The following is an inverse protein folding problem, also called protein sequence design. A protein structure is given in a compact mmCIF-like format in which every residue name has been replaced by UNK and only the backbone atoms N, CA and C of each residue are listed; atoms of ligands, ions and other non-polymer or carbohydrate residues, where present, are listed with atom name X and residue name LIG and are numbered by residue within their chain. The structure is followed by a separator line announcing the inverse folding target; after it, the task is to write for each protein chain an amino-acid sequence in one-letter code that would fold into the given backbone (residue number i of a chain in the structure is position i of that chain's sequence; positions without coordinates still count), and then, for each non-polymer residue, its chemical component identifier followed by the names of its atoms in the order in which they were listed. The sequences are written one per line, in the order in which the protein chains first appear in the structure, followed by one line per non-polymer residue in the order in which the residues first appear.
data_IF_846289208418
#
_entry.id   IF_846289208418
#
_cell.length_a   1.000
_cell.length_b   1.000
_cell.length_c   1.000
_cell.angle_alpha   90.00
_cell.angle_beta   90.00
_cell.angle_gamma   90.00
#
_symmetry.space_group_name_H-M   'P 1'
#
loop_
_entity.id
_entity.type
_entity.pdbx_description
1 polymer ?
#
# COMPACT_ATOMS: atom_id res chain seq x y z
N UNK A 1 -31.00 37.90 -5.68
CA UNK A 1 -29.58 37.22 -5.76
C UNK A 1 -29.85 37.09 -3.89
N UNK A 2 -29.41 35.91 -3.54
CA UNK A 2 -29.45 35.52 -2.85
C UNK A 2 -29.53 33.91 -2.41
N UNK A 3 -29.15 32.93 -3.79
CA UNK A 3 -29.82 31.53 -3.56
C UNK A 3 -28.85 30.92 -4.05
N UNK A 4 -27.30 31.40 -4.01
CA UNK A 4 -25.97 30.68 -3.90
C UNK A 4 -25.01 31.40 -3.02
N UNK A 5 -25.31 31.90 -1.89
CA UNK A 5 -24.61 32.63 -1.29
C UNK A 5 -23.53 31.26 -0.05
N UNK A 6 -24.37 30.65 0.11
CA UNK A 6 -23.59 29.05 0.34
C UNK A 6 -23.31 28.26 -0.37
N UNK A 7 -22.43 27.55 -0.97
CA UNK A 7 -21.85 26.35 -1.89
C UNK A 7 -20.91 25.48 -0.99
N UNK A 8 -20.83 24.18 -1.32
CA UNK A 8 -20.22 23.49 -0.65
C UNK A 8 -18.86 23.18 -1.28
N UNK A 9 -18.31 23.69 -2.45
CA UNK A 9 -17.12 23.79 -3.09
C UNK A 9 -16.33 21.69 -3.27
N UNK A 10 -17.66 21.30 -3.59
CA UNK A 10 -17.43 19.65 -3.33
C UNK A 10 -16.45 18.88 -3.88
N UNK A 11 -16.20 19.65 -5.84
CA UNK A 11 -15.59 19.23 -6.46
C UNK A 11 -14.29 19.13 -6.25
N UNK A 12 -13.82 20.39 -5.59
CA UNK A 12 -12.68 20.47 -5.10
C UNK A 12 -12.33 19.78 -3.94
N UNK A 13 -13.05 19.24 -3.08
CA UNK A 13 -12.72 18.56 -1.71
C UNK A 13 -12.69 17.24 -2.19
N UNK A 14 -13.09 16.70 -3.50
CA UNK A 14 -13.04 14.90 -3.87
C UNK A 14 -12.00 15.10 -4.58
N UNK A 15 -11.31 16.56 -5.26
CA UNK A 15 -9.94 16.30 -6.24
C UNK A 15 -9.05 16.26 -5.40
N UNK A 16 -9.23 16.99 -4.17
CA UNK A 16 -7.79 16.68 -3.39
C UNK A 16 -8.03 15.30 -2.30
N UNK A 17 -8.90 14.56 -1.99
CA UNK A 17 -8.95 13.45 -1.14
C UNK A 17 -8.50 12.48 -2.88
N UNK A 18 -9.09 12.55 -3.92
CA UNK A 18 -8.47 11.23 -4.51
C UNK A 18 -6.91 11.25 -4.69
N UNK A 19 -6.18 12.32 -4.78
CA UNK A 19 -4.74 12.76 -4.70
C UNK A 19 -4.06 12.48 -3.55
N UNK A 20 -4.84 12.76 -2.75
CA UNK A 20 -4.37 12.50 -0.63
C UNK A 20 -4.11 10.90 -0.76
N UNK A 21 -5.35 9.92 -1.35
CA UNK A 21 -5.62 8.45 -1.60
C UNK A 21 -4.88 8.10 -2.00
N UNK A 22 -3.90 8.86 -3.27
CA UNK A 22 -2.97 8.22 -4.24
C UNK A 22 -1.59 8.14 -3.23
N UNK A 23 -1.62 9.96 -3.05
CA UNK A 23 -0.30 9.44 -2.13
C UNK A 23 0.18 8.73 -1.12
N UNK A 24 -1.01 8.17 -0.38
CA UNK A 24 -0.87 7.41 0.73
C UNK A 24 -0.90 6.03 0.07
N UNK A 25 -1.09 5.82 -0.63
CA UNK A 25 -0.84 4.32 -1.66
C UNK A 25 0.31 4.17 -1.91
N UNK A 26 1.27 4.96 -2.40
CA UNK A 26 2.63 5.23 -2.82
C UNK A 26 3.52 5.16 -1.26
N UNK A 27 2.75 5.88 -0.34
CA UNK A 27 3.84 5.64 1.06
C UNK A 27 3.93 4.31 1.32
N UNK A 28 2.54 3.74 1.25
CA UNK A 28 2.05 2.25 2.07
C UNK A 28 2.96 1.46 1.24
N UNK A 29 2.73 2.12 -0.53
CA UNK A 29 3.96 0.61 -1.09
C UNK A 29 5.49 0.81 -0.74
N UNK A 30 5.89 2.12 -0.91
CA UNK A 30 7.38 2.27 -0.10
C UNK A 30 7.41 1.89 1.32
N UNK A 31 6.72 1.51 2.17
CA UNK A 31 6.97 0.64 3.78
C UNK A 31 6.65 -0.16 3.68
N UNK A 32 5.67 -1.11 2.46
CA UNK A 32 5.58 -2.55 2.61
C UNK A 32 6.91 -3.02 1.76
N UNK A 33 7.74 -2.42 0.87
CA UNK A 33 8.79 -2.66 0.26
C UNK A 33 9.90 -3.21 1.52
N UNK A 34 9.84 -1.47 2.15
CA UNK A 34 11.30 -1.75 3.18
C UNK A 34 10.94 -2.52 3.91
N UNK A 35 9.68 -3.07 4.81
CA UNK A 35 9.05 -3.61 5.70
C UNK A 35 9.57 -5.24 5.17
N UNK A 36 9.29 -6.21 4.05
CA UNK A 36 10.03 -7.14 3.65
C UNK A 36 11.01 -7.40 3.13
N UNK A 37 11.74 -6.27 2.60
CA UNK A 37 13.03 -6.14 2.41
C UNK A 37 14.32 -6.34 3.91
N UNK A 38 13.45 -5.49 4.59
CA UNK A 38 14.03 -5.31 5.80
C UNK A 38 14.12 -7.32 6.54
N UNK A 39 12.57 -7.87 6.78
CA UNK A 39 12.72 -8.99 7.52
C UNK A 39 13.68 -10.03 6.49
N UNK A 40 13.84 -10.12 4.73
CA UNK A 40 14.67 -10.85 4.11
C UNK A 40 16.06 -10.93 4.41
N UNK A 41 16.75 -9.29 5.13
CA UNK A 41 17.97 -9.32 5.31
C UNK A 41 18.46 -9.62 6.89
N UNK A 42 17.04 -9.67 7.74
CA UNK A 42 17.30 -10.55 9.03
C UNK A 42 17.03 -11.79 8.98
N UNK A 43 16.71 -13.16 8.14
CA UNK A 43 16.63 -14.03 7.65
C UNK A 43 15.85 -14.73 8.62
N UNK A 44 14.88 -14.16 9.64
CA UNK A 44 13.99 -14.75 10.55
C UNK A 44 12.80 -14.82 9.62
N UNK A 45 11.55 -15.64 10.56
CA UNK A 45 10.26 -15.97 10.27
C UNK A 45 9.49 -14.94 11.19
N UNK A 46 8.26 -14.45 10.89
CA UNK A 46 7.95 -13.80 11.81
C UNK A 46 6.22 -14.25 11.93
N UNK A 47 5.06 -13.48 12.36
CA UNK A 47 3.93 -14.56 12.71
C UNK A 47 3.43 -14.60 11.17
N UNK A 48 2.42 -15.60 11.38
CA UNK A 48 1.42 -15.59 10.26
C UNK A 48 0.90 -14.16 9.53
N UNK A 49 0.54 -13.88 9.63
CA UNK A 49 -0.27 -12.73 9.19
C UNK A 49 0.92 -11.74 8.45
N UNK A 50 2.17 -11.61 8.96
CA UNK A 50 3.12 -10.75 8.30
C UNK A 50 4.28 -11.71 7.60
N UNK A 51 4.22 -12.85 7.63
CA UNK A 51 4.12 -13.92 6.75
C UNK A 51 3.70 -13.63 5.14
N UNK A 52 2.50 -14.01 5.32
CA UNK A 52 1.22 -13.52 4.50
C UNK A 52 1.41 -11.74 3.88
N UNK A 53 1.79 -11.10 4.31
CA UNK A 53 1.96 -9.61 3.81
C UNK A 53 3.43 -9.68 2.90
N UNK A 54 4.73 -10.06 3.62
CA UNK A 54 6.04 -10.88 2.49
C UNK A 54 5.35 -11.51 1.47
N UNK A 55 5.03 -12.38 1.78
CA UNK A 55 4.72 -12.78 0.61
C UNK A 55 4.07 -12.48 -0.45
N UNK A 56 3.10 -12.04 0.00
CA UNK A 56 2.17 -11.17 -1.56
C UNK A 56 3.25 -9.94 -1.92
N UNK A 57 4.20 -9.46 -0.90
CA UNK A 57 5.51 -8.13 -1.40
C UNK A 57 6.07 -9.12 -2.55
N UNK A 58 6.19 -10.25 -2.23
CA UNK A 58 7.78 -11.21 -2.66
C UNK A 58 6.72 -11.51 -4.31
N UNK A 59 5.57 -12.06 -4.39
CA UNK A 59 4.52 -12.41 -5.66
C UNK A 59 4.78 -11.57 -6.60
N UNK A 60 4.82 -10.25 -5.87
CA UNK A 60 4.77 -8.94 -7.17
C UNK A 60 6.01 -7.90 -7.33
N UNK A 61 6.67 -7.93 -6.26
CA UNK A 61 8.53 -7.71 -6.21
C UNK A 61 9.57 -8.42 -5.51
N UNK A 62 10.11 -8.77 -6.95
CA UNK A 62 11.74 -9.40 -6.23
C UNK A 62 12.18 -8.64 -5.05
N UNK A 63 13.30 -9.19 -4.41
CA UNK A 63 14.15 -8.89 -3.38
C UNK A 63 14.88 -7.90 -4.16
N UNK A 64 15.33 -6.92 -3.17
CA UNK A 64 16.95 -6.11 -3.86
C UNK A 64 17.87 -6.41 -3.59
N UNK A 65 18.37 -7.25 -4.78
CA UNK A 65 19.94 -8.03 -4.22
C UNK A 65 20.72 -6.95 -4.69
N UNK A 66 20.52 -5.86 -6.01
CA UNK A 66 21.58 -4.90 -6.10
C UNK A 66 20.60 -3.63 -7.01
N UNK A 67 21.01 -2.47 -6.61
CA UNK A 67 20.66 -1.39 -7.01
C UNK A 67 20.08 -1.30 -8.19
N UNK A 68 18.71 -0.85 -8.55
CA UNK A 68 17.86 -0.54 -9.33
C UNK A 68 17.06 0.31 -8.85
N UNK A 69 16.24 0.65 -10.16
CA UNK A 69 15.35 1.92 -10.11
C UNK A 69 13.94 0.99 -9.59
N UNK A 70 13.73 2.35 -8.32
CA UNK A 70 12.26 1.10 -7.72
C UNK A 70 11.20 1.92 -7.79
N UNK A 71 10.93 2.89 -9.18
CA UNK A 71 9.84 3.48 -9.72
C UNK A 71 8.85 2.33 -9.68
N UNK A 72 9.26 1.48 -10.94
CA UNK A 72 8.92 0.24 -11.21
C UNK A 72 7.78 -0.60 -9.94
N UNK A 73 8.98 -0.73 -9.40
CA UNK A 73 8.16 -1.78 -7.81
C UNK A 73 7.70 -0.84 -6.78
N UNK A 74 7.49 0.27 -6.76
CA UNK A 74 6.26 1.15 -6.02
C UNK A 74 4.91 0.92 -6.72
N UNK A 75 5.06 1.54 -7.87
CA UNK A 75 4.02 1.31 -8.75
C UNK A 75 3.42 0.41 -8.46
N UNK A 76 4.16 -0.70 -9.07
CA UNK A 76 3.39 -2.02 -8.79
C UNK A 76 2.95 -2.47 -7.45
N UNK A 77 3.44 -2.22 -6.28
CA UNK A 77 3.06 -1.92 -4.59
C UNK A 77 1.66 -1.38 -4.43
N UNK A 78 1.99 0.06 -5.09
CA UNK A 78 0.44 0.62 -5.12
C UNK A 78 -0.52 0.22 -5.92
N UNK A 79 -0.36 -0.32 -6.52
CA UNK A 79 -1.53 -1.40 -7.62
C UNK A 79 -2.23 -2.08 -6.51
N UNK A 80 -1.22 -3.43 -6.29
CA UNK A 80 -1.66 -4.30 -4.96
C UNK A 80 -2.25 -4.03 -3.76
N UNK A 81 -2.22 -2.88 -3.09
CA UNK A 81 -2.49 -1.83 -2.09
C UNK A 81 -4.28 -1.77 -2.91
N UNK A 82 -3.98 -0.86 -3.90
CA UNK A 82 -5.21 -0.43 -4.73
C UNK A 82 -6.16 -1.25 -5.00
N UNK A 83 -5.87 -2.79 -4.88
CA UNK A 83 -6.53 -3.84 -5.08
C UNK A 83 -7.03 -4.47 -3.61
N UNK A 84 -6.34 -4.13 -2.50
CA UNK A 84 -6.63 -4.86 -1.67
C UNK A 84 -5.91 -6.31 -1.07
N UNK A 85 -5.19 -6.33 -1.97
CA UNK A 85 -4.74 -8.14 -2.00
C UNK A 85 -3.67 -8.59 -0.96
N UNK A 86 -3.22 -7.22 -0.39
CA UNK A 86 -2.06 -7.47 0.68
C UNK A 86 -2.82 -7.68 1.79
N UNK A 87 -3.80 -6.40 2.41
CA UNK A 87 -5.10 -6.01 3.59
C UNK A 87 -5.37 -7.88 3.73
N UNK A 88 -5.96 -8.14 2.39
CA UNK A 88 -7.31 -9.44 2.06
C UNK A 88 -5.92 -10.42 2.72
N UNK A 89 -5.28 -10.50 2.02
CA UNK A 89 -3.98 -11.73 2.84
C UNK A 89 -3.81 -11.90 4.11
N UNK A 90 -3.51 -10.49 4.42
CA UNK A 90 -3.46 -10.41 6.14
C UNK A 90 -4.39 -11.03 7.13
N UNK A 91 -5.74 -10.23 6.74
CA UNK A 91 -6.92 -10.74 7.01
C UNK A 91 -6.75 -12.40 7.18
N UNK A 92 -6.93 -12.86 6.37
CA UNK A 92 -7.14 -14.04 5.84
C UNK A 92 -6.18 -15.19 6.94
N UNK A 93 -5.13 -14.32 7.00
CA UNK A 93 -3.80 -14.95 7.72
C UNK A 93 -4.01 -14.76 9.83
N UNK A 94 -4.68 -13.69 9.10
CA UNK A 94 -5.03 -12.98 11.13
C UNK A 94 -6.31 -14.02 11.82
N UNK A 95 -6.93 -14.50 10.94
CA UNK A 95 -7.98 -14.67 11.21
C UNK A 95 -9.08 -13.52 11.54
N UNK A 96 -9.74 -13.70 11.12
CA UNK A 96 -10.77 -12.07 11.21
C UNK A 96 -10.57 -11.28 12.31
N UNK A 97 -9.72 -9.85 11.85
CA UNK A 97 -10.22 -8.38 12.70
C UNK A 97 -10.69 -8.03 12.43
N UNK A 98 -11.97 -8.13 12.07
CA UNK A 98 -13.15 -7.07 12.26
C UNK A 98 -13.21 -5.64 13.39
#
# INVERSE_FOLDING_TARGET
ADMEDHVSMGVHAAHKLAAVVTNTRNVLAIESLCAAQGLDLLGMTSSPAVEAARRVVREHVARLEADRSLAPDISTMRDVIARDLLATAVRHAAGEID
#
